data_IF_395361843167
#
_entry.id   IF_395361843167
#
_cell.length_a   1.000
_cell.length_b   1.000
_cell.length_c   1.000
_cell.angle_alpha   90.00
_cell.angle_beta   90.00
_cell.angle_gamma   90.00
#
_symmetry.space_group_name_H-M   'P 1'
#
loop_
_entity.id
_entity.type
_entity.pdbx_description
1 polymer ?
#
# COMPACT_ATOMS: atom_id res chain seq x y z
N UNK A 1 19.20 20.92 0.58
CA UNK A 1 18.17 20.28 1.64
C UNK A 1 17.94 18.93 1.93
N UNK A 2 17.31 18.65 0.60
CA UNK A 2 16.85 17.23 0.32
C UNK A 2 18.23 16.05 -0.21
N UNK A 3 19.21 16.90 -0.36
CA UNK A 3 20.43 16.18 -0.48
C UNK A 3 20.93 15.89 0.62
N UNK A 4 20.58 15.97 2.03
CA UNK A 4 20.70 15.75 3.08
C UNK A 4 20.75 14.39 3.33
N UNK A 5 19.68 13.69 2.82
CA UNK A 5 19.35 12.40 2.91
C UNK A 5 20.13 11.53 2.46
N UNK A 6 20.52 11.68 0.98
CA UNK A 6 21.26 10.86 -0.21
C UNK A 6 23.07 10.97 0.32
N UNK A 7 23.39 12.29 1.25
CA UNK A 7 24.59 12.57 1.52
C UNK A 7 25.06 11.98 2.69
N UNK A 8 24.17 11.85 3.76
CA UNK A 8 24.12 11.47 5.07
C UNK A 8 23.62 9.58 5.31
N UNK A 9 22.97 9.39 4.97
CA UNK A 9 22.67 7.85 4.66
C UNK A 9 23.18 6.80 3.55
N UNK A 10 24.30 6.29 4.00
CA UNK A 10 24.30 5.51 3.30
C UNK A 10 23.68 4.61 2.50
N UNK A 11 23.73 4.08 1.38
CA UNK A 11 22.58 3.60 0.20
C UNK A 11 21.42 4.27 0.03
N UNK A 12 21.01 5.21 0.51
CA UNK A 12 19.93 6.37 -0.03
C UNK A 12 20.53 6.98 -1.64
N UNK A 13 19.16 6.68 -1.91
CA UNK A 13 19.44 7.03 -3.98
C UNK A 13 19.49 8.14 -4.21
N UNK A 14 17.82 8.64 -3.49
CA UNK A 14 17.22 10.04 -4.18
C UNK A 14 16.27 10.20 -2.99
N UNK A 15 15.75 11.10 -2.97
CA UNK A 15 14.46 12.08 -2.34
C UNK A 15 13.44 12.92 -3.29
N UNK A 16 12.28 12.99 -3.43
CA UNK A 16 11.70 14.34 -3.55
C UNK A 16 10.76 14.56 -2.57
N UNK A 17 10.34 15.71 -2.77
CA UNK A 17 9.67 16.67 -1.70
C UNK A 17 8.29 17.38 -2.70
N UNK A 18 7.44 16.77 -2.75
CA UNK A 18 5.80 16.65 -3.22
C UNK A 18 4.64 17.17 -2.91
N UNK A 19 3.59 17.89 -3.33
CA UNK A 19 2.75 18.29 -2.91
C UNK A 19 1.48 17.40 -3.01
N UNK A 20 0.02 17.08 -2.27
CA UNK A 20 -0.92 16.27 -2.56
C UNK A 20 -1.64 16.05 -3.65
N UNK A 21 -1.28 16.88 -4.19
CA UNK A 21 -1.75 17.02 -6.44
C UNK A 21 -0.99 16.62 -6.74
N UNK A 22 0.64 16.03 -6.47
CA UNK A 22 1.13 15.25 -7.28
C UNK A 22 2.23 16.19 -7.33
N UNK A 23 2.22 17.62 -7.43
CA UNK A 23 3.33 18.03 -7.84
C UNK A 23 4.78 18.39 -7.20
N UNK A 24 5.61 18.19 -7.74
CA UNK A 24 7.38 18.05 -7.27
C UNK A 24 7.59 19.33 -6.78
N UNK A 25 8.09 19.99 -5.46
CA UNK A 25 8.29 20.76 -4.77
C UNK A 25 10.01 20.58 -4.69
N UNK A 26 11.08 19.96 -4.85
CA UNK A 26 11.99 19.54 -4.81
C UNK A 26 12.32 18.00 -4.97
N UNK A 27 13.76 17.80 -5.77
CA UNK A 27 14.35 16.55 -5.82
C UNK A 27 15.76 16.85 -5.89
N UNK A 28 16.46 15.12 -5.42
CA UNK A 28 17.93 15.44 -5.07
C UNK A 28 17.87 15.19 -6.08
N UNK A 29 19.48 15.52 -6.90
CA UNK A 29 19.87 15.49 -8.10
C UNK A 29 20.20 14.20 -8.29
N UNK A 30 20.40 13.62 -10.15
CA UNK A 30 20.52 12.78 -10.65
C UNK A 30 19.13 12.07 -11.40
N UNK A 31 18.19 12.41 -10.65
CA UNK A 31 16.55 12.37 -11.03
C UNK A 31 16.50 12.84 -12.51
N UNK A 32 15.88 12.06 -13.86
CA UNK A 32 15.40 13.18 -14.81
C UNK A 32 14.12 13.78 -14.10
N UNK A 33 13.84 15.14 -14.92
CA UNK A 33 12.46 15.90 -14.70
C UNK A 33 11.32 15.25 -14.87
N UNK A 34 11.33 14.26 -16.02
CA UNK A 34 9.92 13.71 -16.28
C UNK A 34 10.20 12.26 -14.77
N UNK A 35 11.18 11.90 -14.36
CA UNK A 35 10.68 11.08 -13.62
C UNK A 35 10.26 11.70 -12.17
N UNK A 36 10.86 12.60 -11.99
CA UNK A 36 10.53 13.33 -11.01
C UNK A 36 9.00 13.67 -10.79
N UNK A 37 8.30 14.10 -11.82
CA UNK A 37 6.82 14.68 -12.14
C UNK A 37 6.10 13.11 -11.84
N UNK A 38 6.66 11.83 -12.79
CA UNK A 38 5.66 10.81 -12.33
C UNK A 38 6.03 10.36 -10.80
N UNK A 39 6.87 10.17 -10.21
CA UNK A 39 6.98 9.55 -8.91
C UNK A 39 6.29 10.67 -7.81
N UNK A 40 6.41 11.86 -8.25
CA UNK A 40 5.30 12.96 -7.30
C UNK A 40 3.95 12.60 -7.80
N UNK A 41 3.54 12.27 -9.04
CA UNK A 41 2.00 11.82 -9.02
C UNK A 41 1.42 10.26 -8.62
N UNK A 42 2.51 9.33 -8.77
CA UNK A 42 2.18 8.22 -8.10
C UNK A 42 2.10 8.00 -6.62
N UNK A 43 3.44 8.69 -6.29
CA UNK A 43 2.99 8.81 -4.65
C UNK A 43 1.81 9.29 -3.88
N UNK A 44 1.43 10.61 -4.95
CA UNK A 44 0.35 10.89 -4.38
C UNK A 44 -0.96 10.17 -4.38
N UNK A 45 -1.19 9.71 -5.82
CA UNK A 45 -2.19 8.64 -5.78
C UNK A 45 -2.48 7.79 -4.80
N UNK A 46 -0.48 7.20 -4.80
CA UNK A 46 -0.90 5.94 -3.70
C UNK A 46 -0.95 6.16 -1.95
N UNK A 47 -0.52 7.75 -1.85
CA UNK A 47 -1.25 8.06 -0.28
C UNK A 47 -2.73 8.40 -0.21
N UNK A 48 -3.42 8.98 -1.14
CA UNK A 48 -4.68 8.75 -1.49
C UNK A 48 -5.74 7.79 -0.97
N UNK A 49 -5.23 6.93 -1.66
CA UNK A 49 -5.73 5.38 -1.81
C UNK A 49 -5.49 4.87 0.04
N UNK A 50 -4.47 4.61 0.14
CA UNK A 50 -3.97 4.67 1.35
C UNK A 50 -4.97 5.13 2.52
N UNK A 51 -4.83 6.49 2.38
CA UNK A 51 -6.15 6.84 3.90
C UNK A 51 -7.33 6.79 3.28
N UNK A 52 -8.09 6.34 2.09
CA UNK A 52 -8.95 5.42 1.45
C UNK A 52 -8.91 3.99 2.32
N UNK A 53 -7.96 3.20 2.56
CA UNK A 53 -8.18 1.81 3.55
C UNK A 53 -7.74 1.73 4.98
N UNK A 54 -8.49 3.17 5.58
CA UNK A 54 -7.55 3.37 6.87
C UNK A 54 -8.45 2.55 7.76
N UNK A 55 -9.74 2.40 7.43
CA UNK A 55 -10.68 1.62 7.81
C UNK A 55 -10.70 0.05 8.11
N UNK A 56 -9.77 -0.67 7.16
CA UNK A 56 -9.19 -1.44 7.33
C UNK A 56 -8.50 -1.71 8.43
N UNK A 57 -7.19 -1.10 8.72
CA UNK A 57 -6.06 -0.92 9.46
C UNK A 57 -7.07 -1.21 10.99
N UNK A 58 -8.32 -0.32 10.75
CA UNK A 58 -8.91 -0.32 12.56
C UNK A 58 -10.25 0.28 12.53
N UNK A 59 -10.98 -0.06 13.54
CA UNK A 59 -12.49 0.96 14.01
C UNK A 59 -11.96 2.13 14.57
N UNK A 60 -10.83 2.45 15.44
CA UNK A 60 -10.25 3.66 15.66
C UNK A 60 -11.00 5.44 14.28
N UNK A 61 -11.25 5.97 15.58
CA UNK A 61 -11.66 7.45 15.04
C UNK A 61 -10.42 8.55 14.36
N UNK A 62 -9.81 8.33 15.03
CA UNK A 62 -8.34 8.97 14.69
C UNK A 62 -7.57 7.73 13.84
N UNK A 63 -7.33 8.41 12.43
CA UNK A 63 -6.91 7.80 11.36
C UNK A 63 -5.90 7.69 10.43
N UNK A 64 -5.45 8.70 11.13
CA UNK A 64 -4.13 9.65 10.65
C UNK A 64 -3.27 8.67 9.94
N UNK A 65 -2.77 8.74 8.66
CA UNK A 65 -1.81 7.78 7.86
C UNK A 65 -0.24 8.41 8.40
N UNK A 66 0.54 7.48 8.92
CA UNK A 66 2.16 8.26 9.07
C UNK A 66 2.89 7.76 7.81
N UNK A 67 2.79 6.88 7.57
CA UNK A 67 3.98 6.26 6.82
C UNK A 67 3.93 5.44 5.50
N UNK A 68 4.04 5.28 4.35
CA UNK A 68 4.18 3.83 3.68
C UNK A 68 5.41 3.54 2.76
N UNK A 69 5.64 2.19 2.88
CA UNK A 69 6.97 1.72 2.40
C UNK A 69 6.80 0.24 1.90
N UNK A 70 7.41 0.35 0.46
CA UNK A 70 7.45 -0.21 -0.28
C UNK A 70 8.76 -0.96 -0.36
N UNK A 71 8.40 -2.47 -0.63
CA UNK A 71 9.84 -3.00 -0.87
C UNK A 71 9.85 -3.90 -2.04
N UNK A 72 11.00 -4.04 -2.77
CA UNK A 72 11.24 -4.46 -4.27
C UNK A 72 12.62 -5.11 -4.38
N UNK A 73 12.92 -6.05 -4.82
CA UNK A 73 13.98 -7.08 -4.82
C UNK A 73 15.02 -5.98 -4.84
N UNK A 74 15.38 -4.77 -5.73
CA UNK A 74 16.33 -4.23 -5.61
C UNK A 74 16.14 -2.93 -5.09
N UNK A 75 15.13 -2.71 -4.00
CA UNK A 75 15.12 -1.49 -3.53
C UNK A 75 13.86 -1.16 -2.39
N UNK A 76 14.13 0.17 -1.76
CA UNK A 76 12.86 0.31 -1.11
C UNK A 76 12.83 1.54 -1.77
N UNK A 77 11.32 2.13 -1.42
CA UNK A 77 10.95 3.86 -1.53
C UNK A 77 10.27 3.92 -0.38
N UNK A 78 9.93 5.23 -0.08
CA UNK A 78 9.32 5.56 1.46
C UNK A 78 8.91 6.70 0.88
N UNK A 79 7.73 7.05 1.48
CA UNK A 79 6.73 8.09 1.31
C UNK A 79 6.20 8.25 3.02
N UNK A 80 6.52 9.61 3.79
CA UNK A 80 6.20 10.43 4.58
C UNK A 80 5.46 11.87 4.93
N UNK A 81 4.39 12.14 5.80
CA UNK A 81 4.05 13.38 5.70
C UNK A 81 5.16 14.22 6.20
N UNK A 82 5.04 15.13 5.07
CA UNK A 82 5.68 16.68 5.34
C UNK A 82 5.23 17.85 5.55
N UNK A 83 4.28 17.95 5.98
CA UNK A 83 3.23 18.81 6.41
C UNK A 83 2.02 18.94 5.71
N UNK A 84 0.78 20.16 6.13
CA UNK A 84 -0.58 19.90 5.58
C UNK A 84 -0.07 19.93 3.74
N UNK A 85 -0.40 18.79 3.34
CA UNK A 85 -0.49 19.01 1.60
C UNK A 85 0.79 18.72 1.36
N UNK A 86 1.57 18.18 1.88
CA UNK A 86 2.82 17.63 1.27
C UNK A 86 3.50 16.08 2.14
N UNK A 87 4.42 15.93 0.71
CA UNK A 87 4.64 14.37 0.95
C UNK A 87 6.47 14.47 0.99
N UNK A 88 6.67 13.87 1.65
CA UNK A 88 8.13 13.48 0.97
C UNK A 88 8.62 12.25 0.95
N UNK A 89 8.90 12.03 -0.35
CA UNK A 89 9.39 10.53 -0.67
C UNK A 89 11.13 10.12 -0.70
N UNK A 90 11.72 9.13 -0.61
CA UNK A 90 12.77 8.54 -0.64
C UNK A 90 12.82 7.26 -1.09
N UNK A 91 14.37 6.95 -1.47
CA UNK A 91 14.35 5.76 -1.93
C UNK A 91 15.72 5.43 -1.72
N UNK A 92 16.00 3.96 -1.52
CA UNK A 92 17.56 3.71 -1.10
C UNK A 92 17.34 1.84 -1.52
N UNK A 93 18.63 1.73 -1.77
CA UNK A 93 19.40 0.37 -2.23
C UNK A 93 18.54 -0.91 -1.03
N UNK A 94 18.54 -2.25 -1.27
CA UNK A 94 17.92 -3.05 -0.20
C UNK A 94 18.96 -3.72 0.90
N UNK A 95 19.97 -2.87 0.78
CA UNK A 95 21.39 -3.21 2.36
C UNK A 95 21.11 -2.05 3.07
N UNK A 96 20.21 -1.26 2.81
CA UNK A 96 20.42 0.50 3.52
C UNK A 96 20.05 -0.12 4.76
N UNK A 97 20.38 0.97 5.60
CA UNK A 97 19.65 0.89 7.39
C UNK A 97 18.22 1.85 6.84
N UNK A 98 17.55 1.04 7.59
CA UNK A 98 16.20 1.63 7.28
C UNK A 98 15.71 2.38 8.35
N UNK A 99 16.74 2.31 9.64
CA UNK A 99 16.54 2.99 11.15
C UNK A 99 17.08 4.39 10.79
N UNK A 100 17.79 4.41 10.34
CA UNK A 100 18.77 5.52 9.41
C UNK A 100 18.06 6.50 8.62
N UNK A 101 17.38 5.85 7.42
CA UNK A 101 16.82 6.57 6.31
C UNK A 101 15.57 6.89 7.00
N UNK A 102 14.46 6.55 8.05
CA UNK A 102 13.69 6.60 8.63
C UNK A 102 13.97 7.94 9.23
N UNK A 103 15.16 8.07 10.47
CA UNK A 103 15.11 9.00 11.06
C UNK A 103 15.79 10.25 10.53
N UNK A 104 16.38 10.24 9.54
CA UNK A 104 16.87 11.20 9.07
C UNK A 104 15.82 12.12 7.67
N UNK A 105 15.03 10.78 7.29
CA UNK A 105 13.31 11.69 6.41
C UNK A 105 12.85 12.41 7.52
N UNK A 106 12.74 11.77 8.96
CA UNK A 106 12.07 12.44 9.98
C UNK A 106 12.37 13.66 10.37
N UNK A 107 13.62 13.86 10.60
CA UNK A 107 14.40 15.15 10.71
C UNK A 107 14.67 16.14 9.56
N UNK A 108 14.42 15.81 8.36
CA UNK A 108 14.03 16.87 7.69
C UNK A 108 12.95 17.21 7.28
N UNK A 109 11.58 16.29 7.90
CA UNK A 109 10.21 16.98 7.60
C UNK A 109 10.80 18.10 8.75
N UNK A 110 10.78 17.86 9.84
CA UNK A 110 10.50 18.47 11.44
C UNK A 110 11.43 19.84 11.27
N UNK A 111 12.72 19.78 10.10
CA UNK A 111 12.96 21.05 9.79
C UNK A 111 12.64 22.07 8.52
N UNK A 112 11.53 21.27 7.77
CA UNK A 112 10.67 22.06 6.83
C UNK A 112 9.33 22.63 7.25
N UNK A 113 9.34 22.42 8.68
CA UNK A 113 8.22 23.26 9.68
C UNK A 113 7.73 24.55 8.75
N UNK A 114 6.97 24.96 9.27
CA UNK A 114 6.16 26.59 9.10
C UNK A 114 5.96 26.43 7.48
N UNK A 115 6.56 26.19 6.57
CA UNK A 115 6.89 26.76 5.59
C UNK A 115 6.01 25.77 4.48
N UNK A 116 5.32 25.21 4.47
CA UNK A 116 5.09 23.79 3.34
C UNK A 116 3.72 23.91 3.32
N UNK A 117 2.78 24.81 4.26
CA UNK A 117 1.40 24.24 3.83
C UNK A 117 0.43 24.90 2.18
N UNK A 118 0.29 23.34 1.57
CA UNK A 118 -0.14 23.66 0.52
C UNK A 118 -1.55 23.66 0.73
N UNK A 119 -2.35 24.92 0.08
CA UNK A 119 -3.58 25.06 0.28
C UNK A 119 -4.39 23.92 0.18
N UNK A 120 -5.64 23.63 1.03
CA UNK A 120 -6.69 22.98 0.87
C UNK A 120 -7.62 22.94 -0.44
N UNK A 121 -7.86 22.29 -0.95
CA UNK A 121 -8.71 21.75 -2.11
C UNK A 121 -10.26 22.38 -1.62
N UNK A 122 -10.89 23.48 -2.16
CA UNK A 122 -11.91 23.79 -2.11
C UNK A 122 -13.01 22.22 -2.62
N UNK A 123 -13.88 21.53 -2.13
CA UNK A 123 -14.51 20.50 -2.58
C UNK A 123 -15.84 21.56 -3.10
N UNK A 124 -15.64 21.37 -4.41
CA UNK A 124 -17.01 22.11 -5.03
C UNK A 124 -18.28 21.27 -4.38
N UNK A 125 -19.11 21.93 -4.23
CA UNK A 125 -20.07 21.37 -3.58
C UNK A 125 -21.27 20.99 -5.18
N UNK A 126 -21.41 20.05 -5.37
CA UNK A 126 -22.30 19.74 -6.53
C UNK A 126 -23.44 19.77 -6.27
N UNK A 127 -24.20 20.42 -5.81
CA UNK A 127 -26.11 20.55 -5.63
C UNK A 127 -26.28 20.27 -7.52
N UNK A 128 -27.32 19.05 -7.37
CA UNK A 128 -28.18 18.64 -7.88
C UNK A 128 -28.55 17.15 -8.19
N UNK A 129 -29.73 16.70 -7.88
CA UNK A 129 -30.50 15.75 -8.55
C UNK A 129 -31.27 14.50 -7.87
N UNK A 130 -32.00 14.66 -6.95
CA UNK A 130 -33.30 13.76 -6.53
C UNK A 130 -33.66 13.24 -7.74
N UNK A 131 -33.32 11.56 -8.05
CA UNK A 131 -34.37 11.15 -9.30
C UNK A 131 -33.65 9.29 -8.47
N UNK A 132 -35.14 9.01 -8.19
CA UNK A 132 -35.36 7.67 -7.68
C UNK A 132 -35.97 6.56 -8.47
N UNK A 133 -35.55 5.21 -9.00
CA UNK A 133 -36.61 4.27 -9.04
C UNK A 133 -35.60 3.06 -9.78
N UNK A 134 -35.32 1.63 -9.23
CA UNK A 134 -34.50 0.72 -9.81
C UNK A 134 -34.72 -0.57 -8.66
N UNK A 135 -35.44 -1.09 -8.51
CA UNK A 135 -35.32 -2.33 -7.32
C UNK A 135 -34.40 -3.23 -7.98
N UNK A 136 -33.54 -4.03 -7.81
CA UNK A 136 -33.22 -5.41 -7.87
C UNK A 136 -32.61 -5.76 -6.84
N UNK A 137 -33.58 -6.71 -5.72
CA UNK A 137 -33.21 -7.73 -4.82
C UNK A 137 -32.51 -8.75 -5.72
N UNK A 138 -31.15 -9.20 -5.67
CA UNK A 138 -31.12 -10.71 -5.60
C UNK A 138 -30.19 -11.24 -4.35
N UNK A 139 -31.02 -12.16 -3.61
CA UNK A 139 -30.56 -12.51 -1.96
C UNK A 139 -29.24 -13.42 -2.11
N UNK A 140 -28.45 -13.27 -1.55
CA UNK A 140 -27.38 -13.80 -1.20
C UNK A 140 -27.64 -15.33 -0.48
N UNK A 141 -27.67 -16.16 -0.89
CA UNK A 141 -27.86 -17.59 -0.17
C UNK A 141 -26.08 -18.39 -0.14
N UNK A 142 -26.01 -18.41 1.06
CA UNK A 142 -24.33 -18.68 1.42
C UNK A 142 -23.33 -18.26 1.04
N UNK A 143 -22.49 -17.64 3.08
CA UNK A 143 -21.62 -17.11 2.86
C UNK A 143 -20.51 -17.99 2.81
N UNK A 144 -20.40 -19.27 2.85
CA UNK A 144 -19.43 -20.28 2.94
C UNK A 144 -18.50 -20.42 1.77
N UNK A 145 -18.34 -19.43 0.74
CA UNK A 145 -17.65 -19.82 -0.18
C UNK A 145 -16.43 -18.42 -0.04
N UNK A 146 -16.92 -17.49 0.74
CA UNK A 146 -16.28 -16.10 0.62
C UNK A 146 -15.26 -16.29 1.60
N UNK A 147 -15.67 -16.82 3.13
CA UNK A 147 -14.93 -17.13 4.17
C UNK A 147 -13.72 -18.04 3.88
N UNK A 148 -12.28 -17.94 4.25
CA UNK A 148 -11.25 -18.71 3.99
C UNK A 148 -10.80 -19.35 4.93
N UNK A 149 -11.15 -20.01 5.81
CA UNK A 149 -10.96 -20.90 7.29
C UNK A 149 -9.87 -20.35 7.71
N UNK A 150 -8.71 -20.69 6.61
CA UNK A 150 -7.13 -20.71 6.76
C UNK A 150 -6.61 -19.56 7.56
N UNK A 151 -7.31 -18.14 7.00
CA UNK A 151 -6.53 -16.94 7.54
C UNK A 151 -7.58 -16.75 8.72
N UNK A 152 -8.98 -17.45 9.05
CA UNK A 152 -9.25 -17.24 10.26
C UNK A 152 -8.31 -17.94 11.15
N UNK A 153 -7.64 -19.22 11.09
CA UNK A 153 -7.17 -19.56 12.00
C UNK A 153 -5.39 -18.24 12.10
N UNK A 154 -5.17 -17.79 11.06
CA UNK A 154 -3.67 -17.18 11.26
C UNK A 154 -4.16 -16.02 12.33
N UNK A 155 -5.91 -15.24 12.22
CA UNK A 155 -6.05 -13.77 12.63
C UNK A 155 -6.10 -14.60 14.03
N UNK A 156 -6.89 -16.11 14.23
CA UNK A 156 -6.86 -16.34 15.79
C UNK A 156 -5.38 -16.75 16.73
N UNK A 157 -4.34 -17.12 15.72
CA UNK A 157 -3.42 -17.75 16.45
C UNK A 157 -1.91 -15.96 16.65
N UNK A 158 -2.57 -15.15 15.80
CA UNK A 158 -1.68 -14.05 16.37
C UNK A 158 -2.19 -12.53 16.91
N UNK A 159 -2.26 -12.49 18.36
CA UNK A 159 -2.60 -11.04 18.99
C UNK A 159 -2.16 -10.08 18.56
N UNK A 160 -3.53 -9.65 17.73
CA UNK A 160 -3.23 -7.79 17.18
C UNK A 160 -3.61 -7.98 15.71
N UNK A 161 -3.59 -9.17 15.38
CA UNK A 161 -3.88 -9.48 14.08
C UNK A 161 -5.56 -9.41 13.37
N UNK A 162 -5.81 -8.78 12.52
CA UNK A 162 -7.22 -8.39 12.22
C UNK A 162 -8.14 -8.25 11.41
N UNK A 163 -7.54 -8.59 10.17
CA UNK A 163 -8.35 -8.87 8.86
C UNK A 163 -7.39 -9.57 7.91
N UNK A 164 -7.89 -10.21 6.56
CA UNK A 164 -7.38 -10.27 5.59
C UNK A 164 -8.06 -10.61 4.48
N UNK A 165 -7.81 -10.24 3.18
CA UNK A 165 -8.59 -10.23 1.96
C UNK A 165 -7.84 -10.71 0.84
N UNK A 166 -7.69 -12.16 0.20
CA UNK A 166 -7.35 -13.04 -1.03
C UNK A 166 -7.84 -11.87 -1.75
N UNK A 167 -6.95 -11.33 -3.13
CA UNK A 167 -7.86 -10.21 -4.37
C UNK A 167 -6.63 -10.55 -5.82
N UNK A 168 -7.63 -10.64 -6.42
CA UNK A 168 -7.14 -10.81 -7.82
C UNK A 168 -6.52 -9.87 -8.56
N UNK A 169 -5.37 -9.90 -9.38
CA UNK A 169 -5.08 -8.53 -10.40
C UNK A 169 -6.13 -7.59 -10.99
N UNK A 170 -7.35 -8.35 -10.98
CA UNK A 170 -8.15 -7.34 -11.35
C UNK A 170 -9.15 -6.72 -10.71
N UNK A 171 -8.29 -6.73 -9.34
CA UNK A 171 -8.91 -6.06 -7.79
C UNK A 171 -10.46 -6.99 -7.68
N UNK A 172 -10.44 -7.97 -7.95
CA UNK A 172 -11.72 -8.55 -7.41
C UNK A 172 -11.49 -9.63 -5.84
N UNK A 173 -11.81 -9.60 -4.96
CA UNK A 173 -11.66 -10.35 -3.73
C UNK A 173 -12.00 -11.87 -4.19
N UNK A 174 -11.48 -12.61 -4.03
CA UNK A 174 -11.65 -13.96 -3.87
C UNK A 174 -11.63 -14.67 -3.09
N UNK A 175 -11.21 -14.12 -0.97
CA UNK A 175 -12.10 -14.73 -0.13
C UNK A 175 -11.69 -13.16 1.05
N UNK A 176 -11.89 -13.90 2.43
CA UNK A 176 -11.37 -13.34 3.04
C UNK A 176 -12.19 -13.57 4.62
N UNK A 177 -11.39 -13.31 5.81
CA UNK A 177 -11.30 -13.40 7.01
C UNK A 177 -12.99 -13.07 7.23
N UNK A 178 -13.65 -13.94 8.18
CA UNK A 178 -15.22 -13.84 8.44
C UNK A 178 -15.35 -13.08 9.55
N UNK A 179 -14.65 -12.05 9.69
CA UNK A 179 -15.01 -10.52 10.32
C UNK A 179 -14.97 -9.65 9.13
N UNK A 180 -14.47 -9.79 7.54
CA UNK A 180 -14.27 -8.72 6.74
C UNK A 180 -15.41 -9.20 6.06
N UNK A 181 -16.59 -7.96 6.45
CA UNK A 181 -17.98 -7.99 5.18
C UNK A 181 -17.50 -7.66 3.81
N UNK A 182 -18.48 -8.08 2.99
CA UNK A 182 -18.15 -7.94 1.35
C UNK A 182 -17.66 -6.69 0.88
N UNK A 183 -18.56 -5.85 1.21
CA UNK A 183 -18.18 -4.01 0.44
C UNK A 183 -16.89 -3.48 1.17
N UNK A 184 -16.80 -4.09 2.57
CA UNK A 184 -15.28 -3.54 2.83
C UNK A 184 -14.14 -4.33 1.63
N UNK A 185 -14.38 -5.87 1.50
CA UNK A 185 -13.32 -6.45 1.23
C UNK A 185 -13.28 -6.15 -0.46
N UNK A 186 -14.23 -5.84 -1.36
CA UNK A 186 -14.80 -5.09 -2.70
C UNK A 186 -13.73 -3.50 -2.97
N UNK A 187 -14.17 -2.86 -1.79
CA UNK A 187 -13.19 -1.90 -1.64
C UNK A 187 -11.51 -1.47 -1.03
N UNK A 188 -11.45 -2.60 -0.22
CA UNK A 188 -9.87 -3.06 -0.09
C UNK A 188 -9.11 -3.33 -1.27
N UNK A 189 -9.82 -4.67 -1.82
CA UNK A 189 -9.18 -5.29 -3.51
C UNK A 189 -8.98 -4.19 -4.41
N UNK A 190 -9.83 -3.01 -4.50
CA UNK A 190 -9.63 -2.19 -5.26
C UNK A 190 -9.01 -1.24 -5.17
N UNK A 191 -8.38 -0.94 -3.91
CA UNK A 191 -7.82 0.07 -3.54
C UNK A 191 -6.10 -0.16 -3.11
N UNK A 192 -6.31 -1.82 -2.83
CA UNK A 192 -4.57 -2.27 -2.89
C UNK A 192 -4.31 -2.61 -4.50
N UNK A 193 -5.05 -2.78 -5.19
CA UNK A 193 -4.77 -3.60 -6.86
C UNK A 193 -3.99 -1.32 -7.54
N UNK A 194 -4.81 -0.49 -7.08
CA UNK A 194 -4.49 0.50 -7.26
C UNK A 194 -2.78 1.19 -6.80
N UNK A 195 -2.79 0.86 -5.41
CA UNK A 195 -1.37 0.78 -4.74
C UNK A 195 -0.66 0.01 -5.47
N UNK A 196 -0.60 -1.35 -6.08
CA UNK A 196 0.12 -2.05 -6.29
C UNK A 196 0.85 -1.64 -7.85
N UNK A 197 -0.28 -1.54 -7.97
CA UNK A 197 -0.07 -0.31 -9.47
C UNK A 197 0.83 0.88 -9.92
N UNK A 198 0.67 2.04 -8.67
CA UNK A 198 1.27 2.96 -8.46
C UNK A 198 2.74 2.11 -7.48
N UNK A 199 2.85 1.33 -6.74
CA UNK A 199 3.89 0.86 -6.17
C UNK A 199 5.28 0.36 -7.76
N UNK A 200 5.07 0.01 -8.74
CA UNK A 200 5.28 -0.50 -10.10
C UNK A 200 5.92 0.77 -10.52
N UNK A 201 4.64 1.74 -10.89
CA UNK A 201 5.35 3.07 -11.19
C UNK A 201 6.36 3.60 -10.63
N UNK A 202 6.42 3.43 -9.37
CA UNK A 202 7.64 3.64 -8.46
C UNK A 202 9.00 3.21 -8.11
N UNK A 203 8.76 2.03 -8.98
CA UNK A 203 10.05 0.77 -9.11
C UNK A 203 11.54 1.49 -9.33
N UNK A 204 11.08 2.11 -10.52
CA UNK A 204 12.53 2.73 -10.97
C UNK A 204 13.03 3.84 -10.36
N UNK A 205 12.32 4.42 -9.13
CA UNK A 205 12.65 5.45 -8.17
C UNK A 205 13.78 4.80 -7.30
N UNK A 206 13.68 3.47 -6.94
CA UNK A 206 14.61 2.52 -6.37
C UNK A 206 15.64 2.18 -7.31
N UNK A 207 15.82 2.64 -7.97
CA UNK A 207 16.37 2.33 -9.18
C UNK A 207 16.50 0.90 -10.41
N UNK A 208 16.66 0.65 -10.88
CA UNK A 208 16.78 0.07 -12.49
C UNK A 208 17.51 -1.27 -12.61
N UNK A 209 16.87 -2.22 -12.49
CA UNK A 209 17.29 -3.76 -12.66
C UNK A 209 16.26 -4.44 -14.04
N UNK A 210 16.99 -5.66 -14.40
CA UNK A 210 16.46 -6.35 -15.34
C UNK A 210 15.32 -7.08 -14.75
N UNK A 211 15.61 -7.81 -13.38
CA UNK A 211 14.61 -8.50 -12.68
C UNK A 211 14.16 -7.61 -11.46
N UNK A 212 13.87 -6.50 -11.78
CA UNK A 212 13.18 -5.64 -10.65
C UNK A 212 11.89 -5.89 -10.53
N UNK A 213 11.39 -6.78 -9.23
CA UNK A 213 9.99 -6.87 -8.37
C UNK A 213 9.92 -7.08 -7.51
N UNK A 214 8.11 -6.09 -7.52
CA UNK A 214 7.56 -5.89 -5.84
C UNK A 214 7.81 -6.99 -5.29
N UNK A 215 7.72 -6.53 -4.12
CA UNK A 215 7.59 -7.45 -2.83
C UNK A 215 6.46 -7.32 -2.07
N UNK A 216 6.30 -6.31 -1.39
CA UNK A 216 5.78 -6.03 -0.55
C UNK A 216 4.77 -4.67 -0.66
N UNK A 217 3.98 -4.27 -0.17
CA UNK A 217 3.54 -2.57 0.44
C UNK A 217 3.50 -2.29 2.01
N UNK A 218 3.78 -1.75 3.04
CA UNK A 218 3.44 -1.55 4.26
C UNK A 218 2.79 -0.45 4.47
N UNK A 219 1.62 0.00 5.06
CA UNK A 219 0.97 0.93 5.08
C UNK A 219 1.20 1.22 6.49
N UNK A 220 1.36 2.13 6.91
CA UNK A 220 1.15 2.82 8.76
C UNK A 220 0.57 3.67 8.64
N UNK A 221 -0.40 3.83 9.69
CA UNK A 221 -1.51 4.48 10.68
C UNK A 221 -1.23 4.77 11.58
N UNK A 222 -1.54 5.37 12.31
CA UNK A 222 -1.62 5.79 14.03
C UNK A 222 -2.64 4.82 14.87
N UNK A 223 -3.39 3.74 14.28
CA UNK A 223 -3.85 2.76 14.93
C UNK A 223 -3.53 1.81 14.63
N UNK A 224 -3.08 1.14 13.44
CA UNK A 224 -2.61 0.19 12.76
C UNK A 224 -1.69 -0.10 11.38
N UNK A 225 -1.88 -1.30 10.93
CA UNK A 225 -0.97 -1.25 9.93
C UNK A 225 -1.62 -2.09 8.59
N UNK A 226 -1.39 -2.59 7.51
CA UNK A 226 -1.64 -2.69 5.94
C UNK A 226 -1.00 -3.40 5.60
N UNK A 227 -0.75 -4.66 5.53
CA UNK A 227 -0.20 -5.31 4.30
C UNK A 227 -0.35 -5.49 3.01
N UNK A 228 0.26 -4.87 2.29
CA UNK A 228 -0.23 -5.70 0.69
C UNK A 228 1.27 -6.98 0.43
N UNK A 229 1.05 -8.31 0.07
CA UNK A 229 2.46 -9.04 -0.12
C UNK A 229 1.04 -9.50 -1.26
N UNK A 230 2.61 -10.85 -1.64
CA UNK A 230 2.45 -11.41 -3.04
C UNK A 230 1.31 -12.95 -2.75
N UNK A 231 0.83 -12.77 -3.51
CA UNK A 231 -0.04 -14.48 -3.04
C UNK A 231 0.02 -15.29 -4.42
N UNK A 232 1.34 -15.14 -5.03
CA UNK A 232 1.31 -15.40 -6.35
C UNK A 232 1.29 -14.99 -7.81
N UNK A 233 1.01 -15.53 -8.37
CA UNK A 233 0.80 -15.03 -10.18
C UNK A 233 -0.70 -14.24 -9.93
N UNK A 234 -0.90 -13.60 -10.26
CA UNK A 234 -1.29 -12.03 -10.29
C UNK A 234 -2.76 -12.18 -9.08
N UNK A 235 -2.16 -12.48 -7.79
CA UNK A 235 -3.12 -12.72 -6.93
C UNK A 235 -1.88 -12.04 -6.07
N UNK A 236 -3.16 -11.04 -5.00
CA UNK A 236 -1.84 -10.75 -3.76
C UNK A 236 -3.28 -10.93 -2.44
N UNK A 237 -2.50 -10.38 -1.00
CA UNK A 237 -2.98 -10.94 0.41
C UNK A 237 -2.69 -9.55 1.08
N UNK A 238 -3.97 -9.13 1.56
CA UNK A 238 -4.15 -7.76 2.15
C UNK A 238 -4.44 -8.26 3.40
N UNK A 239 -3.81 -7.76 4.57
CA UNK A 239 -3.52 -7.82 6.24
C UNK A 239 -3.50 -6.84 6.70
N UNK A 240 -4.47 -6.32 8.02
CA UNK A 240 -4.65 -5.70 8.94
C UNK A 240 -3.84 -6.19 10.18
N UNK A 241 -3.35 -5.12 10.94
CA UNK A 241 -3.20 -5.46 12.38
C UNK A 241 -2.87 -4.17 13.03
N UNK A 242 -3.12 -4.49 14.38
CA UNK A 242 -2.73 -3.42 15.43
C UNK A 242 -1.41 -2.96 15.56
N UNK A 243 -0.90 -1.86 16.39
CA UNK A 243 0.58 -1.63 16.63
C UNK A 243 1.03 -2.42 17.41
N UNK A 244 0.51 -3.00 18.08
CA UNK A 244 1.08 -4.09 19.15
C UNK A 244 1.38 -5.11 18.98
N UNK A 245 0.41 -5.88 17.79
CA UNK A 245 0.60 -6.97 16.70
C UNK A 245 2.36 -7.51 16.44
N UNK A 246 2.83 -8.70 16.99
CA UNK A 246 4.07 -9.07 16.38
C UNK A 246 4.01 -9.36 14.98
N UNK A 247 4.36 -8.40 14.53
CA UNK A 247 4.45 -8.65 12.87
C UNK A 247 5.23 -8.95 12.53
N UNK A 248 6.09 -9.58 12.93
CA UNK A 248 6.99 -11.28 12.23
C UNK A 248 6.36 -12.28 12.32
N UNK A 249 5.85 -12.37 12.91
CA UNK A 249 5.02 -13.74 13.52
C UNK A 249 3.55 -13.48 12.19
N UNK A 250 3.14 -12.42 12.49
CA UNK A 250 1.73 -12.47 11.65
C UNK A 250 2.34 -12.17 10.17
N UNK A 251 3.04 -12.05 9.82
CA UNK A 251 3.46 -11.84 8.28
C UNK A 251 3.98 -13.40 7.64
N UNK A 252 4.80 -13.89 8.99
CA UNK A 252 5.21 -15.51 8.68
C UNK A 252 3.79 -16.43 8.56
N UNK A 253 3.43 -16.09 9.48
CA UNK A 253 1.76 -17.12 9.20
C UNK A 253 1.04 -16.84 8.06
N UNK A 254 1.22 -15.83 7.46
CA UNK A 254 0.51 -15.03 6.01
C UNK A 254 1.24 -15.71 5.07
N UNK A 255 2.43 -15.69 5.12
CA UNK A 255 3.34 -16.29 4.09
C UNK A 255 3.14 -17.91 4.13
N UNK A 256 3.14 -18.68 4.98
CA UNK A 256 3.17 -19.81 5.36
C UNK A 256 1.18 -20.40 4.67
N UNK A 257 0.31 -19.76 4.79
CA UNK A 257 -0.77 -19.80 4.05
C UNK A 257 -1.28 -19.48 2.86
N UNK A 258 -0.40 -18.78 2.69
CA UNK A 258 -0.59 -18.54 0.79
C UNK A 258 -0.90 -19.42 0.01
N UNK A 259 0.38 -20.82 0.17
CA UNK A 259 0.18 -22.00 -1.05
C UNK A 259 -1.21 -22.47 -0.81
N UNK A 260 -2.01 -22.86 0.25
CA UNK A 260 -3.15 -22.74 0.30
C UNK A 260 -4.34 -22.37 0.17
N UNK A 261 -4.23 -21.18 -0.48
CA UNK A 261 -5.68 -20.08 -0.76
C UNK A 261 -5.42 -19.64 -2.25
N UNK A 262 -4.06 -20.16 -3.25
CA UNK A 262 -3.86 -20.30 -4.36
C UNK A 262 -3.48 -21.42 -4.37
N UNK A 263 -4.45 -22.73 -5.05
CA UNK A 263 -4.01 -23.95 -5.73
C UNK A 263 -3.31 -23.71 -6.75
N UNK A 264 -2.54 -24.03 -7.45
CA UNK A 264 -2.03 -23.88 -8.41
C UNK A 264 -2.92 -24.14 -9.64
N UNK A 265 -2.86 -23.24 -10.96
CA UNK A 265 -3.53 -23.34 -12.13
C UNK A 265 -2.82 -24.56 -12.35
N UNK A 266 -2.67 -25.83 -12.35
CA UNK A 266 -2.41 -27.09 -12.55
C UNK A 266 -3.65 -27.84 -13.65
N UNK A 267 -3.97 -27.38 -14.49
CA UNK A 267 -5.04 -28.30 -14.81
C UNK A 267 -5.45 -27.75 -16.57
N UNK A 268 -4.53 -27.23 -17.57
CA UNK A 268 -4.39 -26.63 -19.19
C UNK A 268 -3.48 -26.82 -19.85
N UNK A 269 -2.97 -27.95 -20.17
CA UNK A 269 -2.73 -28.35 -21.65
C UNK A 269 -2.04 -29.44 -21.59
N UNK A 270 -2.82 -30.38 -21.86
CA UNK A 270 -2.19 -31.89 -22.59
C UNK A 270 -3.33 -32.08 -23.63
N UNK A 271 -4.20 -31.52 -25.13
CA UNK A 271 -4.58 -32.33 -25.95
C UNK A 271 -3.57 -32.81 -26.47
N UNK A 272 -3.09 -34.07 -26.77
CA UNK A 272 -2.37 -34.75 -27.42
C UNK A 272 -3.13 -34.68 -29.01
N UNK A 273 -1.80 -34.60 -29.95
CA UNK A 273 -2.10 -34.34 -31.62
C UNK A 273 -1.78 -35.88 -31.36
N UNK A 274 -2.19 -36.66 -31.84
CA UNK A 274 -2.32 -37.91 -32.78
C UNK A 274 -2.66 -37.49 -33.82
#
# INVERSE_FOLDING_TARGET
>A
MLEDIVQNVPRARHAVLLSADGLPRGATEGLAEKDVRTISAAMAGMQSLSRATAHFAGPETDRQWSQTIIEFSHGWSFLIGAGQGAYLAAAAAPDVDMQQISFRMHRLVARLGNNLTSPPRVNSEDDAGTRNTGTARRGGSGDSGFVLADLDQVIADVQGARHAVLLGADGLPRGATSGLNRDMADTISAAMTGIHAYSRVTSQFAGVQEDAGWRQTVIEFQHGWIFLISAGTGAFLAAAAEHDCDIEEFTTRLHEVIPKLTPSAAGGEGVAHA
#
